data_IF_833893705593
#
_entry.id   IF_833893705593
#
_cell.length_a   1.000
_cell.length_b   1.000
_cell.length_c   1.000
_cell.angle_alpha   90.00
_cell.angle_beta   90.00
_cell.angle_gamma   90.00
#
_symmetry.space_group_name_H-M   'P 1'
#
loop_
_entity.id
_entity.type
_entity.pdbx_description
1 polymer ?
#
# COMPACT_ATOMS: atom_id res chain seq x y z
N UNK A 1 -16.00 25.30 5.14
CA UNK A 1 -15.56 24.07 5.74
C UNK A 1 -14.81 23.92 6.17
N UNK A 2 -13.26 24.47 5.76
CA UNK A 2 -11.81 24.64 6.58
C UNK A 2 -11.74 25.46 7.70
N UNK A 3 -12.41 26.36 7.68
CA UNK A 3 -12.63 27.39 9.08
C UNK A 3 -13.55 26.70 10.11
N UNK A 4 -14.35 25.48 9.66
CA UNK A 4 -15.62 25.23 10.70
C UNK A 4 -14.68 23.60 10.98
N UNK A 5 -13.98 23.15 10.31
CA UNK A 5 -12.79 22.21 11.22
C UNK A 5 -11.69 22.94 11.78
N UNK A 6 -10.95 23.68 11.72
CA UNK A 6 -10.51 24.31 12.68
C UNK A 6 -11.10 25.05 14.04
N UNK A 7 -12.25 25.16 13.86
CA UNK A 7 -13.22 25.43 15.21
C UNK A 7 -13.33 24.33 16.23
N UNK A 8 -13.36 23.40 15.61
CA UNK A 8 -13.95 21.62 16.26
C UNK A 8 -12.49 20.80 16.05
N UNK A 9 -11.30 21.11 15.67
CA UNK A 9 -10.20 20.23 16.06
C UNK A 9 -9.20 20.87 16.22
N UNK A 10 -7.98 20.55 16.92
CA UNK A 10 -6.67 21.16 17.07
C UNK A 10 -6.22 21.09 15.94
N UNK A 11 -4.78 22.00 15.60
CA UNK A 11 -3.71 21.64 14.68
C UNK A 11 -2.97 20.27 15.10
N UNK A 12 -3.13 19.56 15.56
CA UNK A 12 -2.05 18.44 15.45
C UNK A 12 -3.45 17.76 15.30
N UNK A 13 -4.62 17.41 15.43
CA UNK A 13 -5.76 16.85 15.47
C UNK A 13 -5.93 16.82 13.73
N UNK A 14 -5.89 17.81 12.92
CA UNK A 14 -6.10 17.62 11.55
C UNK A 14 -5.20 17.87 10.84
N UNK A 15 -3.54 17.83 11.83
CA UNK A 15 -2.15 16.93 10.99
C UNK A 15 -2.44 16.05 10.76
N UNK A 16 -2.99 15.24 12.29
CA UNK A 16 -2.91 13.50 12.44
C UNK A 16 -3.98 12.94 11.39
N UNK A 17 -5.38 13.64 11.09
CA UNK A 17 -6.07 13.17 10.15
C UNK A 17 -5.38 13.31 8.42
N UNK A 18 -5.01 14.21 8.43
CA UNK A 18 -4.19 14.78 7.17
C UNK A 18 -3.10 13.44 6.84
N UNK A 19 -2.04 13.58 7.83
CA UNK A 19 -1.20 12.25 7.63
C UNK A 19 -1.46 11.05 7.53
N UNK A 20 -2.53 10.41 8.00
CA UNK A 20 -2.80 9.44 8.02
C UNK A 20 -4.42 9.44 6.79
N UNK A 21 -4.39 10.14 5.92
CA UNK A 21 -5.32 9.74 4.91
C UNK A 21 -4.86 10.32 3.35
N UNK A 22 -3.96 11.22 3.41
CA UNK A 22 -3.52 11.42 2.05
C UNK A 22 -2.73 10.46 1.29
N UNK A 23 -2.81 10.48 -0.20
CA UNK A 23 -1.69 9.38 -1.06
C UNK A 23 -0.29 9.91 -0.78
N UNK A 24 0.50 9.06 -0.56
CA UNK A 24 2.11 9.31 -1.14
C UNK A 24 2.26 7.85 -2.10
N UNK A 25 2.19 7.98 -3.20
CA UNK A 25 2.24 7.12 -3.93
C UNK A 25 1.78 5.56 -3.76
N UNK A 26 2.03 5.12 -5.05
CA UNK A 26 2.79 3.27 -4.67
C UNK A 26 1.53 2.95 -4.02
N UNK A 27 -0.16 3.43 -4.53
CA UNK A 27 -1.44 2.77 -3.37
C UNK A 27 -1.35 2.56 -2.22
N UNK A 28 -0.50 3.34 -1.33
CA UNK A 28 -0.55 4.06 -0.27
C UNK A 28 -0.94 5.41 0.31
N UNK A 29 -2.10 5.01 1.00
CA UNK A 29 -2.79 6.12 2.05
C UNK A 29 -2.42 6.05 3.16
N UNK A 30 -1.86 6.98 3.64
CA UNK A 30 -1.67 7.58 5.41
C UNK A 30 -0.26 7.11 5.58
N UNK A 31 0.76 7.98 6.69
CA UNK A 31 1.87 7.78 6.36
C UNK A 31 2.42 6.42 7.12
N UNK A 32 2.05 5.60 8.05
CA UNK A 32 2.36 4.29 8.30
C UNK A 32 2.53 3.30 7.52
N UNK A 33 1.54 3.10 6.18
CA UNK A 33 1.64 2.42 4.89
C UNK A 33 2.63 2.80 4.14
N UNK A 34 2.60 3.98 4.10
CA UNK A 34 3.50 4.80 3.25
C UNK A 34 5.28 4.04 4.11
N UNK A 35 5.44 4.24 5.25
CA UNK A 35 6.97 4.00 5.88
C UNK A 35 7.39 2.63 5.71
N UNK A 36 5.86 1.85 5.83
CA UNK A 36 6.00 0.19 5.43
C UNK A 36 6.59 -0.03 3.86
N UNK A 37 5.97 0.69 2.92
CA UNK A 37 6.20 0.69 1.95
C UNK A 37 7.42 0.52 1.12
N UNK A 38 8.05 2.09 1.51
CA UNK A 38 9.05 2.87 1.76
C UNK A 38 10.49 2.58 2.11
N UNK A 39 10.32 2.03 3.19
CA UNK A 39 11.36 1.80 4.61
C UNK A 39 11.03 0.28 5.28
N UNK A 40 10.32 0.03 5.33
CA UNK A 40 9.94 -1.17 6.07
C UNK A 40 10.35 -1.09 7.49
N UNK A 41 9.38 0.12 7.91
CA UNK A 41 9.94 0.39 9.19
C UNK A 41 8.17 1.53 9.94
N UNK A 42 7.82 1.51 11.35
CA UNK A 42 6.52 2.03 11.10
C UNK A 42 7.02 3.89 11.26
N UNK A 43 6.10 4.24 11.25
CA UNK A 43 5.61 5.72 11.00
C UNK A 43 6.48 6.95 12.41
N UNK A 44 6.73 6.32 12.97
CA UNK A 44 7.01 6.58 14.75
C UNK A 44 8.90 6.25 14.77
N UNK A 45 9.20 5.32 13.97
CA UNK A 45 10.55 5.44 13.49
C UNK A 45 11.47 5.91 12.48
N UNK A 46 10.98 6.32 11.53
CA UNK A 46 11.24 7.38 10.74
C UNK A 46 12.11 8.25 10.92
N UNK A 47 13.77 8.47 10.35
CA UNK A 47 14.71 8.58 10.45
C UNK A 47 14.24 10.22 9.66
N UNK A 48 14.76 11.57 10.08
CA UNK A 48 14.88 13.06 9.32
C UNK A 48 14.81 12.99 7.73
N UNK A 49 15.88 12.44 7.16
CA UNK A 49 15.88 12.17 5.81
C UNK A 49 14.57 11.22 5.54
N UNK A 50 14.08 10.14 6.19
CA UNK A 50 12.94 9.16 5.52
C UNK A 50 11.74 9.97 5.88
N UNK A 51 11.61 10.54 6.96
CA UNK A 51 9.94 11.64 7.06
C UNK A 51 10.47 12.74 6.09
N UNK A 52 11.28 13.55 5.74
CA UNK A 52 11.63 14.41 4.61
C UNK A 52 11.13 13.81 3.35
N UNK A 53 11.47 12.89 2.98
CA UNK A 53 11.31 11.90 1.62
C UNK A 53 9.96 11.71 1.92
N UNK A 54 9.56 11.58 2.76
CA UNK A 54 7.65 10.91 2.58
C UNK A 54 7.32 12.67 2.71
N UNK A 55 7.43 13.26 3.52
CA UNK A 55 6.77 14.90 3.52
C UNK A 55 6.74 15.05 1.93
N UNK A 56 7.41 14.99 1.09
CA UNK A 56 7.57 15.39 -0.11
C UNK A 56 6.70 14.78 -1.25
N UNK A 57 6.64 14.22 -1.16
CA UNK A 57 5.52 12.32 -2.22
C UNK A 57 4.03 13.46 -2.05
N UNK A 58 3.28 13.92 -1.47
CA UNK A 58 2.05 14.41 -1.22
C UNK A 58 1.51 15.34 -2.05
N UNK A 59 2.65 16.36 -3.10
CA UNK A 59 2.00 17.13 -3.78
C UNK A 59 2.33 16.48 -5.14
N UNK A 60 2.60 15.36 -5.34
CA UNK A 60 2.81 15.18 -6.79
C UNK A 60 3.29 12.86 -6.28
N UNK A 61 2.33 12.47 -5.97
CA UNK A 61 2.52 11.28 -5.92
C UNK A 61 2.96 10.35 -6.65
N UNK A 62 2.36 10.48 -7.90
CA UNK A 62 3.17 9.50 -8.89
C UNK A 62 4.28 9.85 -9.98
N UNK A 63 4.52 11.44 -10.11
CA UNK A 63 6.47 11.85 -9.92
C UNK A 63 7.00 12.12 -8.95
N UNK A 64 6.87 11.98 -7.70
CA UNK A 64 7.74 12.18 -6.81
C UNK A 64 7.81 10.65 -5.86
N UNK A 65 7.36 9.75 -6.65
CA UNK A 65 7.40 8.29 -6.01
C UNK A 65 8.92 8.05 -6.33
N UNK A 66 9.51 7.76 -4.69
CA UNK A 66 11.02 7.17 -4.80
C UNK A 66 11.21 6.26 -5.30
N UNK A 67 10.60 5.59 -5.43
CA UNK A 67 10.62 3.93 -6.25
C UNK A 67 11.24 3.92 -7.67
N UNK A 68 9.80 5.16 -8.55
CA UNK A 68 10.00 5.16 -9.95
C UNK A 68 10.81 6.53 -10.37
N UNK A 69 10.88 7.08 -9.48
CA UNK A 69 11.26 8.66 -9.94
C UNK A 69 12.39 9.60 -8.75
N UNK A 70 13.68 8.51 -8.40
CA UNK A 70 14.49 8.53 -7.15
C UNK A 70 15.00 9.79 -7.17
N UNK A 71 16.02 10.24 -8.28
CA UNK A 71 15.95 11.58 -8.46
C UNK A 71 15.30 12.86 -8.16
N UNK A 72 13.63 12.80 -8.67
CA UNK A 72 12.77 13.83 -8.63
C UNK A 72 12.39 14.06 -6.92
N UNK A 73 12.71 12.46 -6.27
CA UNK A 73 12.11 12.46 -5.07
C UNK A 73 13.09 13.19 -4.04
N UNK A 74 14.30 12.57 -4.22
CA UNK A 74 15.70 13.52 -3.91
C UNK A 74 15.83 14.45 -3.59
N UNK A 75 15.54 15.12 -4.64
CA UNK A 75 15.29 16.73 -4.92
C UNK A 75 14.47 17.55 -4.17
N UNK A 76 13.28 16.77 -4.34
CA UNK A 76 11.95 17.43 -3.19
C UNK A 76 12.10 16.93 -1.87
N UNK A 77 13.06 16.02 -1.42
CA UNK A 77 13.46 15.81 0.15
C UNK A 77 14.14 16.74 0.51
N UNK A 78 15.29 17.75 -0.04
CA UNK A 78 16.20 18.14 -0.09
C UNK A 78 15.21 19.71 0.25
N UNK A 79 14.69 20.33 -0.82
CA UNK A 79 13.84 21.11 -0.79
C UNK A 79 13.11 21.22 0.71
N UNK A 80 12.41 20.10 0.63
CA UNK A 80 11.76 19.93 2.28
C UNK A 80 12.47 20.65 3.65
N UNK A 81 13.82 19.59 3.55
CA UNK A 81 15.04 19.47 4.70
C UNK A 81 14.91 21.23 4.48
N UNK A 82 15.47 22.18 3.53
CA UNK A 82 15.54 23.39 3.08
C UNK A 82 14.79 24.53 4.05
N UNK A 83 13.33 23.74 3.69
CA UNK A 83 11.97 24.95 4.19
C UNK A 83 12.46 24.66 6.02
N UNK A 84 12.34 23.28 6.57
CA UNK A 84 12.16 22.53 7.68
C UNK A 84 13.28 23.54 8.24
N UNK A 85 15.05 23.68 7.70
CA UNK A 85 15.80 24.78 8.75
C UNK A 85 15.42 26.37 8.77
N UNK A 86 14.82 26.87 7.19
CA UNK A 86 14.34 27.74 7.32
C UNK A 86 13.29 28.22 8.38
N UNK A 87 12.32 27.54 8.33
CA UNK A 87 11.79 27.50 10.07
C UNK A 87 12.33 27.49 11.25
N UNK A 88 12.97 26.78 11.17
CA UNK A 88 14.36 26.61 12.02
C UNK A 88 13.51 25.52 13.23
N UNK A 89 13.10 24.62 12.19
CA UNK A 89 13.03 23.25 12.48
C UNK A 89 14.08 22.45 13.21
N UNK A 90 14.76 22.55 12.02
CA UNK A 90 16.38 21.28 12.47
C UNK A 90 17.17 22.76 11.99
N UNK A 91 18.96 22.37 12.54
CA UNK A 91 19.92 23.13 12.48
C UNK A 91 20.98 22.78 11.01
N UNK A 92 21.48 23.61 10.90
CA UNK A 92 22.35 23.75 9.27
C UNK A 92 22.91 22.16 9.38
N UNK A 93 23.57 21.72 10.53
CA UNK A 93 24.46 20.55 10.55
C UNK A 93 23.50 19.58 10.25
N UNK A 94 22.48 19.33 10.78
CA UNK A 94 21.27 18.68 10.52
C UNK A 94 21.00 18.17 9.00
N UNK A 95 20.42 19.82 8.57
CA UNK A 95 20.25 19.54 7.02
C UNK A 95 21.64 19.09 6.30
N UNK A 96 22.76 19.75 6.05
CA UNK A 96 23.69 19.04 5.39
C UNK A 96 23.91 17.78 5.40
N UNK A 97 23.49 16.75 6.59
CA UNK A 97 23.87 15.72 6.88
C UNK A 97 22.85 14.38 6.33
N UNK A 98 21.54 14.94 6.66
CA UNK A 98 20.30 14.65 6.07
C UNK A 98 20.35 14.85 4.03
N UNK A 99 20.91 15.99 3.54
CA UNK A 99 20.79 16.13 2.57
C UNK A 99 22.04 15.04 1.44
N UNK A 100 23.19 15.11 2.25
CA UNK A 100 24.19 13.92 2.00
C UNK A 100 24.24 12.37 2.08
N UNK A 101 22.92 11.95 2.63
CA UNK A 101 22.40 11.09 2.65
C UNK A 101 21.83 10.15 1.40
N UNK A 102 21.88 8.89 0.42
CA UNK A 102 20.85 8.83 0.13
C UNK A 102 19.69 8.01 0.62
N UNK A 103 18.38 8.19 -0.50
CA UNK A 103 17.33 7.79 0.10
C UNK A 103 16.90 6.62 0.40
N UNK A 104 18.11 5.87 0.92
CA UNK A 104 17.80 4.67 2.14
C UNK A 104 16.88 3.77 1.74
N UNK A 105 16.30 3.61 0.50
CA UNK A 105 14.31 2.56 0.20
C UNK A 105 15.35 1.50 0.71
N UNK A 106 14.29 0.69 1.37
CA UNK A 106 13.70 -0.80 1.53
C UNK A 106 12.44 -1.06 1.38
N UNK A 107 12.61 -0.82 0.60
CA UNK A 107 10.83 -0.94 -0.07
C UNK A 107 10.85 -2.62 -0.03
N UNK A 108 9.65 -2.62 0.37
CA UNK A 108 8.53 -3.42 0.83
C UNK A 108 8.25 -4.33 -0.65
N UNK A 109 8.13 -5.77 -0.81
CA UNK A 109 8.08 -6.87 -1.69
C UNK A 109 6.70 -5.99 -3.02
N UNK A 110 7.13 -5.59 -4.07
CA UNK A 110 6.01 -5.17 -4.97
C UNK A 110 5.10 -6.10 -5.22
N UNK A 111 3.37 -5.19 -4.73
CA UNK A 111 2.73 -5.78 -4.45
C UNK A 111 1.93 -5.64 -5.81
N UNK A 112 1.31 -6.58 -6.08
CA UNK A 112 0.46 -6.12 -7.70
C UNK A 112 -0.41 -4.63 -7.18
N UNK A 113 -0.54 -3.91 -8.26
CA UNK A 113 -1.35 -2.53 -7.96
C UNK A 113 -3.02 -2.93 -8.09
N UNK A 114 -3.36 -4.05 -7.90
CA UNK A 114 -4.80 -4.19 -7.43
C UNK A 114 -5.05 -4.35 -5.89
N UNK A 115 -4.27 -4.73 -5.40
CA UNK A 115 -3.84 -4.78 -4.18
C UNK A 115 -4.05 -6.42 -3.53
N UNK A 116 -3.96 -7.19 -4.93
CA UNK A 116 -3.71 -8.97 -4.49
C UNK A 116 -2.70 -9.18 -3.97
N UNK A 117 -1.80 -10.14 -3.37
CA UNK A 117 -0.53 -10.50 -3.44
C UNK A 117 -0.43 -11.40 -3.11
N UNK A 118 -1.15 -12.57 -3.38
CA UNK A 118 -1.26 -14.03 -3.89
C UNK A 118 -2.93 -14.61 -4.01
N UNK A 119 -2.50 -15.69 -4.85
CA UNK A 119 -3.69 -16.38 -5.38
C UNK A 119 -4.74 -15.74 -6.09
N UNK A 120 -4.22 -14.59 -7.28
CA UNK A 120 -4.70 -13.17 -7.75
C UNK A 120 -6.67 -13.96 -8.10
N UNK A 121 -6.59 -14.85 -8.74
CA UNK A 121 -8.02 -15.51 -9.50
C UNK A 121 -8.73 -15.79 -7.91
N UNK A 122 -8.58 -16.47 -6.68
CA UNK A 122 -8.99 -16.60 -5.48
C UNK A 122 -9.41 -15.31 -4.84
N UNK A 123 -8.43 -14.22 -4.50
CA UNK A 123 -8.52 -13.30 -3.65
C UNK A 123 -9.27 -11.85 -4.58
N UNK A 124 -9.35 -12.11 -6.30
CA UNK A 124 -10.11 -11.35 -6.89
C UNK A 124 -11.56 -11.79 -6.35
N UNK A 125 -11.92 -12.91 -6.58
CA UNK A 125 -13.37 -13.34 -6.42
C UNK A 125 -14.00 -12.91 -5.31
N UNK A 126 -13.25 -13.09 -3.99
CA UNK A 126 -13.53 -12.83 -3.10
C UNK A 126 -14.04 -11.31 -2.14
N UNK A 127 -13.21 -10.29 -3.28
CA UNK A 127 -13.06 -8.89 -3.61
C UNK A 127 -14.14 -8.74 -4.51
N UNK A 128 -14.29 -9.05 -5.42
CA UNK A 128 -15.59 -8.91 -5.97
C UNK A 128 -16.87 -9.22 -5.30
N UNK A 129 -17.14 -10.63 -4.90
CA UNK A 129 -18.05 -10.65 -4.06
C UNK A 129 -18.46 -9.79 -2.94
N UNK A 130 -17.28 -9.15 -2.46
CA UNK A 130 -17.79 -8.17 -1.24
C UNK A 130 -18.20 -6.71 -1.98
N UNK A 131 -17.45 -6.64 -2.78
CA UNK A 131 -18.13 -5.21 -3.79
C UNK A 131 -19.44 -5.35 -4.32
N UNK A 132 -20.27 -6.64 -4.78
CA UNK A 132 -21.60 -6.47 -4.61
C UNK A 132 -22.10 -5.77 -4.41
N UNK A 133 -23.13 -4.82 -4.57
CA UNK A 133 -24.38 -4.00 -4.05
C UNK A 133 -25.03 -4.69 -3.24
N UNK A 134 -25.43 -6.47 -3.21
CA UNK A 134 -26.34 -6.78 -2.48
C UNK A 134 -25.61 -7.99 -1.48
N UNK A 135 -23.94 -7.88 -1.23
CA UNK A 135 -23.49 -8.80 -0.89
C UNK A 135 -23.82 -9.11 0.85
N UNK A 136 -23.70 -10.62 0.67
CA UNK A 136 -24.69 -10.93 2.00
C UNK A 136 -23.43 -10.57 3.27
N UNK A 137 -22.68 -9.68 3.57
CA UNK A 137 -21.70 -9.19 4.27
C UNK A 137 -22.25 -7.88 4.85
N UNK A 138 -22.42 -7.31 4.07
CA UNK A 138 -22.95 -5.80 4.28
C UNK A 138 -21.68 -4.57 4.13
N UNK A 139 -20.16 -4.86 3.61
CA UNK A 139 -19.56 -4.49 2.90
C UNK A 139 -20.06 -3.68 2.20
N UNK A 140 -19.22 -1.94 2.66
CA UNK A 140 -19.45 -1.00 1.37
C UNK A 140 -17.91 -0.66 1.36
N UNK A 141 -17.82 0.13 -0.13
CA UNK A 141 -16.37 0.46 -0.77
C UNK A 141 -15.76 0.85 0.42
N UNK A 142 -16.50 2.07 1.21
CA UNK A 142 -15.69 2.51 2.24
C UNK A 142 -15.00 1.64 3.60
N UNK A 143 -15.60 0.68 3.91
CA UNK A 143 -15.76 -0.26 4.72
C UNK A 143 -14.54 -1.20 4.45
N UNK A 144 -14.64 -1.63 3.08
CA UNK A 144 -13.37 -2.78 2.62
C UNK A 144 -12.05 -1.70 2.31
N UNK A 145 -12.08 -0.39 1.96
CA UNK A 145 -10.75 -0.17 1.57
C UNK A 145 -10.10 1.20 2.56
N UNK A 146 -11.23 1.19 3.29
CA UNK A 146 -10.92 2.39 4.70
C UNK A 146 -11.18 1.90 6.04
N UNK A 147 -11.83 0.54 6.33
CA UNK A 147 -12.13 0.14 7.54
C UNK A 147 -11.56 -0.57 8.33
N UNK A 148 -10.13 -0.89 7.77
CA UNK A 148 -9.18 -2.10 8.21
C UNK A 148 -9.64 -3.47 8.38
N UNK A 149 -10.39 -3.41 7.97
CA UNK A 149 -11.01 -4.54 7.87
C UNK A 149 -10.15 -6.06 7.86
N UNK A 150 -10.46 -7.10 8.59
CA UNK A 150 -8.98 -7.80 8.31
C UNK A 150 -10.47 -9.28 7.60
N UNK A 151 -9.96 -9.85 6.34
CA UNK A 151 -10.80 -11.01 5.73
C UNK A 151 -10.02 -11.73 6.23
N UNK A 152 -10.76 -13.25 6.65
CA UNK A 152 -10.52 -14.66 6.85
C UNK A 152 -11.56 -15.35 5.52
N UNK A 153 -10.92 -16.32 4.29
CA UNK A 153 -11.11 -17.01 3.52
C UNK A 153 -11.02 -18.76 3.89
N UNK A 154 -11.55 -19.44 2.89
CA UNK A 154 -11.22 -20.86 3.26
C UNK A 154 -10.05 -20.71 2.74
N UNK A 155 -9.65 -19.94 1.91
CA UNK A 155 -8.25 -20.40 0.70
C UNK A 155 -7.47 -21.20 1.91
N UNK A 156 -6.93 -22.68 1.18
CA UNK A 156 -5.70 -23.46 1.50
C UNK A 156 -4.69 -23.29 0.92
N UNK A 157 -3.85 -22.36 1.11
CA UNK A 157 -2.36 -22.30 0.56
C UNK A 157 -1.97 -23.41 -0.35
N UNK A 158 -1.54 -24.22 0.89
CA UNK A 158 -0.88 -25.54 -0.15
C UNK A 158 -1.83 -26.16 -1.44
N UNK A 159 -2.93 -26.63 -0.69
CA UNK A 159 -3.73 -26.89 -1.75
C UNK A 159 -4.03 -26.13 -3.29
N UNK A 160 -3.98 -24.58 -3.19
CA UNK A 160 -3.72 -23.68 -4.05
C UNK A 160 -2.47 -23.76 -4.89
N UNK A 161 -1.67 -23.96 -4.68
CA UNK A 161 -0.06 -24.11 -5.00
C UNK A 161 -0.19 -25.56 -5.66
N UNK A 162 -0.81 -26.56 -5.17
CA UNK A 162 -0.76 -27.76 -5.61
C UNK A 162 -1.74 -28.05 -7.19
N UNK A 163 -2.69 -27.25 -7.02
CA UNK A 163 -3.49 -26.81 -8.12
C UNK A 163 -3.06 -26.35 -9.30
N UNK A 164 -2.65 -25.03 -9.16
CA UNK A 164 -1.92 -24.26 -10.03
C UNK A 164 -0.75 -24.88 -10.54
N UNK A 165 0.26 -25.94 -10.10
CA UNK A 165 0.98 -26.72 -10.66
C UNK A 165 0.67 -28.33 -11.72
N UNK A 166 -0.80 -28.14 -11.19
CA UNK A 166 -1.57 -29.54 -11.78
C UNK A 166 -2.19 -28.08 -12.69
N UNK A 167 -2.48 -27.49 -13.04
CA UNK A 167 -2.65 -26.54 -14.36
C UNK A 167 -1.71 -26.55 -15.14
N UNK A 168 -0.64 -26.50 -14.60
CA UNK A 168 0.50 -25.69 -15.04
C UNK A 168 1.07 -27.00 -15.92
N UNK A 169 1.07 -28.31 -15.09
CA UNK A 169 1.54 -29.43 -15.74
C UNK A 169 0.90 -29.82 -16.97
N UNK A 170 -0.68 -29.73 -17.15
CA UNK A 170 -1.67 -29.87 -17.93
C UNK A 170 -1.34 -28.75 -19.26
N UNK A 171 -1.61 -27.98 -18.67
CA UNK A 171 -0.87 -26.42 -20.43
C UNK A 171 -0.01 -26.69 -20.97
N UNK A 172 1.50 -27.16 -19.96
CA UNK A 172 2.35 -27.54 -20.95
C UNK A 172 2.35 -29.14 -21.19
N UNK A 173 0.79 -29.73 -21.58
CA UNK A 173 0.83 -30.91 -22.14
C UNK A 173 0.17 -30.86 -23.40
N UNK A 174 -0.99 -29.38 -23.77
CA UNK A 174 -1.46 -29.55 -24.42
C UNK A 174 -1.30 -28.77 -25.49
N UNK A 175 -1.27 -28.12 -26.66
CA UNK A 175 -1.26 -27.84 -27.78
C UNK A 175 -2.28 -26.81 -28.44
N UNK A 176 -2.12 -25.76 -28.98
CA UNK A 176 -2.64 -24.36 -28.85
C UNK A 176 -2.80 -23.38 -27.86
N UNK A 177 -3.70 -22.50 -28.07
CA UNK A 177 -4.12 -21.18 -27.29
C UNK A 177 -4.93 -21.60 -26.37
N UNK A 178 -4.68 -22.61 -25.31
CA UNK A 178 -5.73 -23.54 -24.72
C UNK A 178 -5.22 -23.42 -22.91
N UNK A 179 -6.09 -23.27 -22.19
CA UNK A 179 -6.02 -23.08 -21.07
C UNK A 179 -6.39 -23.74 -19.92
N UNK A 180 -6.01 -23.95 -18.62
CA UNK A 180 -6.39 -24.85 -17.25
C UNK A 180 -7.30 -24.08 -16.60
N UNK A 181 -7.90 -24.52 -15.63
CA UNK A 181 -8.16 -24.08 -14.27
C UNK A 181 -8.95 -25.18 -13.77
N UNK A 182 -9.09 -25.12 -12.49
CA UNK A 182 -9.12 -26.01 -11.70
C UNK A 182 -9.83 -25.72 -10.44
N UNK A 183 -11.20 -26.18 -9.66
CA UNK A 183 -11.68 -25.45 -8.54
C UNK A 183 -12.08 -26.87 -7.31
N UNK A 184 -11.02 -26.41 -6.37
CA UNK A 184 -11.47 -27.54 -5.25
C UNK A 184 -12.34 -27.41 -4.16
N UNK A 185 -13.47 -27.67 -3.77
CA UNK A 185 -14.32 -27.45 -3.09
C UNK A 185 -14.63 -28.92 -2.00
N UNK A 186 -14.46 -28.70 -0.61
CA UNK A 186 -14.96 -29.60 0.43
C UNK A 186 -15.83 -29.95 0.41
N UNK A 187 -16.33 -31.47 0.39
CA UNK A 187 -18.01 -31.86 0.07
C UNK A 187 -18.83 -31.34 1.26
N UNK A 188 -18.01 -31.80 2.40
CA UNK A 188 -18.59 -31.94 3.51
C UNK A 188 -19.17 -30.66 4.51
N UNK A 189 -18.35 -28.96 4.04
CA UNK A 189 -18.70 -27.98 4.08
C UNK A 189 -19.11 -26.98 3.32
N UNK A 190 -19.29 -27.66 1.84
CA UNK A 190 -19.06 -26.57 0.58
C UNK A 190 -18.00 -25.12 0.40
N UNK A 191 -17.28 -25.55 1.29
CA UNK A 191 -16.28 -24.28 1.19
C UNK A 191 -15.31 -24.80 -0.27
N UNK A 192 -14.92 -23.42 -1.21
CA UNK A 192 -14.23 -23.54 -2.06
C UNK A 192 -12.79 -23.05 -1.64
N UNK A 193 -11.39 -24.35 -1.52
CA UNK A 193 -10.58 -24.14 -1.18
C UNK A 193 -9.53 -23.88 -1.77
N UNK A 194 -9.54 -23.77 -2.98
CA UNK A 194 -8.61 -23.40 -4.19
C UNK A 194 -9.16 -23.25 -5.62
#
# INVERSE_FOLDING_TARGET
LAMDLEKQYSKDELLMMYLNTVNYGDGCYGIQAAAQNYFQTDAVDLSLTQAATLAGIPQSPTFLNPKTYPDAALERRNLVLERMLSAGDITQEQCDAAQAEPLNLDPAPEVPGDGIYAYPYFTSYVRNLLMEEDNPFGCSYASLFEGGLTIRTTLNPSLQDDAEAACDAQRARMSGDLDASLVAIDPATGHVEA
#
